data_IF_969263197034
#
_entry.id   IF_969263197034
#
_cell.length_a   1.000
_cell.length_b   1.000
_cell.length_c   1.000
_cell.angle_alpha   90.00
_cell.angle_beta   90.00
_cell.angle_gamma   90.00
#
_symmetry.space_group_name_H-M   'P 1'
#
loop_
_entity.id
_entity.type
_entity.pdbx_description
1 polymer ?
#
# COMPACT_ATOMS: atom_id res chain seq x y z
N UNK A 1 17.82 7.57 -12.00
CA UNK A 1 16.84 8.99 -11.84
C UNK A 1 16.64 7.78 -10.27
N UNK A 2 17.39 9.37 -9.46
CA UNK A 2 18.00 8.92 -8.05
C UNK A 2 16.22 9.40 -6.85
N UNK A 3 15.48 8.87 -6.64
CA UNK A 3 14.12 8.84 -6.10
C UNK A 3 13.59 7.99 -5.91
N UNK A 4 12.90 7.80 -3.91
CA UNK A 4 11.86 6.62 -4.12
C UNK A 4 10.57 6.77 -4.75
N UNK A 5 10.34 6.07 -5.58
CA UNK A 5 9.36 5.65 -6.02
C UNK A 5 8.36 4.52 -5.77
N UNK A 6 8.74 3.94 -4.80
CA UNK A 6 8.04 2.52 -4.20
C UNK A 6 7.36 3.34 -2.67
N UNK A 7 6.27 2.89 -2.67
CA UNK A 7 5.47 3.42 -1.21
C UNK A 7 4.82 2.53 -0.73
N UNK A 8 5.25 2.37 0.39
CA UNK A 8 4.35 0.75 1.10
C UNK A 8 3.99 1.08 2.55
N UNK A 9 2.72 1.28 2.30
CA UNK A 9 1.66 1.53 3.63
C UNK A 9 1.30 0.50 4.03
N UNK A 10 1.04 0.39 5.68
CA UNK A 10 0.55 -0.77 6.49
C UNK A 10 -0.62 0.42 7.41
N UNK A 11 -1.52 -0.46 7.30
CA UNK A 11 -2.46 0.05 8.55
C UNK A 11 -3.43 -0.79 9.19
N UNK A 12 -4.01 -0.78 10.46
CA UNK A 12 -5.17 -1.30 10.90
C UNK A 12 -6.23 -0.87 11.70
N UNK A 13 -6.33 -0.60 12.64
CA UNK A 13 -7.82 -0.22 13.41
C UNK A 13 -7.28 1.52 13.23
N UNK A 14 -8.07 2.15 12.84
CA UNK A 14 -8.18 3.59 12.28
C UNK A 14 -7.28 3.49 11.35
N UNK A 15 -6.95 2.76 10.80
CA UNK A 15 -6.09 3.44 9.53
C UNK A 15 -6.51 3.79 8.35
N UNK A 16 -8.16 3.80 8.20
CA UNK A 16 -8.74 4.44 7.16
C UNK A 16 -8.59 6.08 7.63
N UNK A 17 -9.04 6.67 8.54
CA UNK A 17 -9.03 8.04 8.96
C UNK A 17 -7.10 8.30 8.54
N UNK A 18 -6.62 7.39 8.78
CA UNK A 18 -4.57 7.99 8.95
C UNK A 18 -4.44 7.74 7.40
N UNK A 19 -5.17 7.09 6.58
CA UNK A 19 -4.69 6.65 5.27
C UNK A 19 -5.29 8.18 4.30
N UNK A 20 -6.60 8.29 5.14
CA UNK A 20 -7.28 9.88 4.81
C UNK A 20 -6.19 10.86 4.79
N UNK A 21 -5.84 11.11 6.11
CA UNK A 21 -4.58 12.42 6.51
C UNK A 21 -3.55 12.33 5.58
N UNK A 22 -3.10 11.03 5.36
CA UNK A 22 -1.70 10.31 4.42
C UNK A 22 -2.06 11.33 2.94
N UNK A 23 -3.21 10.64 2.36
CA UNK A 23 -3.44 11.00 1.27
C UNK A 23 -3.92 12.86 0.83
N UNK A 24 -4.40 13.37 1.63
CA UNK A 24 -5.10 14.60 1.74
C UNK A 24 -3.11 15.57 1.17
N UNK A 25 -2.04 15.35 2.05
CA UNK A 25 -1.26 15.56 2.04
C UNK A 25 -0.19 15.37 0.72
N UNK A 26 -0.31 15.04 0.02
CA UNK A 26 0.17 13.81 -0.87
C UNK A 26 0.29 14.78 -2.73
N UNK A 27 1.17 15.44 -3.65
CA UNK A 27 1.13 15.76 -4.74
C UNK A 27 0.19 15.39 -5.12
N UNK A 28 -0.83 16.70 -6.72
CA UNK A 28 -1.56 15.62 -7.44
C UNK A 28 -1.01 15.33 -8.74
N UNK A 29 0.25 14.90 -8.81
CA UNK A 29 1.46 14.37 -9.70
C UNK A 29 2.50 14.00 -8.80
N UNK A 30 2.30 12.66 -8.51
CA UNK A 30 3.54 12.01 -7.39
C UNK A 30 4.01 10.75 -8.18
N UNK A 31 5.24 10.78 -8.45
CA UNK A 31 6.01 10.11 -9.14
C UNK A 31 6.41 9.14 -8.73
N UNK A 32 5.73 8.38 -8.08
CA UNK A 32 5.53 7.12 -7.22
C UNK A 32 4.41 6.22 -7.38
N UNK A 33 4.61 4.71 -7.40
CA UNK A 33 3.27 4.32 -6.87
C UNK A 33 3.63 3.73 -5.17
N UNK A 34 2.13 3.95 -4.52
CA UNK A 34 1.85 3.78 -3.24
C UNK A 34 1.51 2.15 -2.93
N UNK A 35 1.63 1.51 -2.33
CA UNK A 35 0.62 0.03 -2.13
C UNK A 35 0.63 -0.18 -0.36
N UNK A 36 -0.97 -0.40 -0.17
CA UNK A 36 -1.42 -0.51 0.65
C UNK A 36 -1.78 -1.76 1.26
N UNK A 37 -1.46 -1.80 2.65
CA UNK A 37 -2.69 -2.78 3.17
C UNK A 37 -3.43 -2.46 4.56
N UNK A 38 -4.39 -2.34 4.34
CA UNK A 38 -5.51 -2.40 5.69
C UNK A 38 -5.80 -3.72 5.96
N UNK A 39 -5.39 -3.92 7.45
CA UNK A 39 -6.24 -5.22 8.15
C UNK A 39 -7.77 -5.27 7.84
N UNK A 40 -8.24 -6.39 7.28
CA UNK A 40 -9.57 -6.51 7.28
C UNK A 40 -9.94 -7.44 6.83
N UNK A 41 -11.38 -8.37 7.85
CA UNK A 41 -11.45 -9.75 7.11
C UNK A 41 -11.65 -10.21 6.05
N UNK A 42 -10.96 -11.19 5.62
CA UNK A 42 -10.95 -11.75 4.84
C UNK A 42 -12.84 -12.13 3.73
N UNK A 43 -13.42 -12.20 4.68
CA UNK A 43 -14.85 -12.59 3.81
C UNK A 43 -15.45 -10.80 3.70
N UNK A 44 -14.72 -9.67 4.07
CA UNK A 44 -15.41 -8.52 3.59
C UNK A 44 -15.32 -7.97 2.54
N UNK A 45 -16.10 -7.02 1.96
CA UNK A 45 -16.08 -6.29 0.69
C UNK A 45 -15.20 -5.01 1.19
N UNK A 46 -14.50 -4.56 0.78
CA UNK A 46 -12.98 -3.89 0.69
C UNK A 46 -13.85 -2.25 -0.24
N UNK A 47 -14.28 -1.38 0.50
CA UNK A 47 -14.66 -0.04 0.02
C UNK A 47 -13.49 0.66 -0.38
N UNK A 48 -12.09 0.60 0.29
CA UNK A 48 -11.12 1.29 0.85
C UNK A 48 -10.98 2.05 -0.84
N UNK A 49 -10.44 1.29 -1.55
CA UNK A 49 -10.33 2.24 -3.00
C UNK A 49 -11.28 3.47 -3.44
N UNK A 50 -12.78 2.92 -3.30
CA UNK A 50 -13.24 4.36 -3.45
C UNK A 50 -13.77 5.43 -2.39
N UNK A 51 -13.20 4.99 -0.97
CA UNK A 51 -13.17 5.99 -0.29
C UNK A 51 -11.88 6.86 -0.38
N UNK A 52 -10.86 5.99 -0.61
CA UNK A 52 -9.73 7.14 -0.98
C UNK A 52 -9.96 8.10 -2.63
N UNK A 53 -10.29 7.61 -3.47
CA UNK A 53 -10.61 8.46 -4.76
C UNK A 53 -11.78 9.12 -4.51
N UNK A 54 -12.61 9.56 -3.70
CA UNK A 54 -13.45 10.35 -2.55
C UNK A 54 -12.48 11.74 -2.07
N UNK A 55 -11.87 10.84 -1.17
CA UNK A 55 -10.55 11.77 -0.58
C UNK A 55 -9.89 12.91 -1.79
N UNK A 56 -9.18 12.11 -2.60
CA UNK A 56 -8.55 12.53 -3.78
C UNK A 56 -9.28 13.97 -4.45
N UNK A 57 -10.54 13.47 -4.75
CA UNK A 57 -11.54 13.94 -5.25
C UNK A 57 -11.90 15.77 -4.68
N UNK A 58 -12.13 15.71 -3.84
CA UNK A 58 -12.21 16.19 -2.53
C UNK A 58 -11.34 17.48 -2.54
N UNK A 59 -9.93 16.97 -2.25
CA UNK A 59 -8.59 17.46 -1.74
C UNK A 59 -8.31 18.67 -2.46
N UNK A 60 -8.12 17.60 -4.35
CA UNK A 60 -7.90 18.35 -4.69
C UNK A 60 -8.88 18.58 -6.56
N UNK A 61 -10.04 19.02 -5.91
CA UNK A 61 -10.81 19.20 -6.59
C UNK A 61 -10.81 18.54 -8.07
N UNK A 62 -11.00 17.61 -8.90
CA UNK A 62 -10.57 16.67 -9.99
C UNK A 62 -9.35 16.71 -10.46
N UNK A 63 -8.26 17.55 -9.79
CA UNK A 63 -6.96 17.65 -10.99
C UNK A 63 -6.19 17.24 -10.19
N UNK A 64 -5.72 16.08 -9.24
CA UNK A 64 -4.78 15.40 -9.37
C UNK A 64 -5.28 13.80 -10.03
N UNK A 65 -3.62 13.40 -10.41
CA UNK A 65 -3.68 12.56 -11.32
C UNK A 65 -3.98 10.84 -10.39
N UNK A 66 -3.45 10.75 -9.34
CA UNK A 66 -3.69 10.07 -8.10
C UNK A 66 -5.28 9.02 -8.23
N UNK A 67 -5.29 7.86 -8.47
CA UNK A 67 -6.08 6.92 -8.55
C UNK A 67 -5.76 5.87 -7.92
N UNK A 68 -6.74 5.23 -6.52
CA UNK A 68 -7.03 3.97 -5.71
C UNK A 68 -7.61 2.77 -6.27
N UNK A 69 -6.92 1.57 -6.32
CA UNK A 69 -7.68 0.81 -6.91
C UNK A 69 -7.01 -0.68 -6.26
N UNK A 70 -8.21 -1.45 -6.97
CA UNK A 70 -7.66 -2.99 -5.99
C UNK A 70 -7.25 -3.14 -7.85
N UNK A 71 -5.94 -3.90 -7.60
CA UNK A 71 -5.07 -3.90 -8.31
C UNK A 71 -5.31 -5.30 -9.44
N UNK A 72 -4.93 -5.36 -10.54
CA UNK A 72 -5.36 -7.36 -11.15
C UNK A 72 -3.72 -7.53 -11.08
N UNK A 73 -3.68 -8.83 -10.69
CA UNK A 73 -2.31 -9.55 -10.55
C UNK A 73 -2.11 -10.07 -11.89
N UNK A 74 -0.42 -9.63 -11.83
CA UNK A 74 0.24 -9.29 -12.68
C UNK A 74 0.09 -7.82 -13.54
N UNK A 75 -0.57 -7.18 -13.32
CA UNK A 75 -0.67 -5.84 -13.63
C UNK A 75 0.90 -5.16 -13.48
N UNK A 76 0.84 -3.99 -14.38
CA UNK A 76 2.15 -3.29 -14.36
C UNK A 76 2.01 -1.85 -13.05
N UNK A 77 3.46 -1.94 -12.56
CA UNK A 77 3.42 -0.67 -11.62
C UNK A 77 3.42 0.66 -11.79
N UNK A 78 2.42 1.40 -12.30
CA UNK A 78 2.28 2.75 -12.66
C UNK A 78 2.61 3.42 -11.51
N UNK A 79 3.26 5.28 -12.12
CA UNK A 79 3.13 6.11 -10.82
C UNK A 79 1.95 6.43 -11.17
N UNK A 80 1.73 7.69 -9.85
CA UNK A 80 0.28 7.91 -9.57
C UNK A 80 -0.75 6.76 -9.36
N UNK A 81 -0.57 5.53 -8.69
CA UNK A 81 -1.77 4.97 -8.64
C UNK A 81 -1.26 4.61 -6.95
N UNK A 82 -2.95 3.82 -6.22
CA UNK A 82 -2.21 3.85 -4.97
C UNK A 82 -2.98 2.01 -5.10
N UNK A 83 -2.20 1.40 -4.68
CA UNK A 83 -2.64 -0.42 -4.84
C UNK A 83 -3.20 -0.69 -3.40
N UNK A 84 -4.20 -0.88 -3.76
CA UNK A 84 -4.91 -1.52 -2.17
C UNK A 84 -5.21 -2.77 -2.22
N UNK A 85 -4.12 -3.70 -1.16
CA UNK A 85 -4.61 -4.99 -1.15
C UNK A 85 -5.87 -5.22 -1.36
N UNK A 86 -6.83 -6.11 -2.00
CA UNK A 86 -8.03 -7.10 -2.27
C UNK A 86 -7.85 -7.78 -0.79
N UNK A 87 -9.06 -7.90 -0.29
CA UNK A 87 -9.33 -9.05 0.95
C UNK A 87 -9.18 -10.72 0.55
N UNK A 88 -8.05 -10.95 1.71
CA UNK A 88 -7.81 -12.66 1.68
C UNK A 88 -6.68 -12.32 0.44
N UNK A 89 -5.77 -11.64 -0.06
CA UNK A 89 -5.02 -11.57 -0.98
C UNK A 89 -3.67 -10.78 0.12
N UNK A 90 -2.33 -11.71 -0.27
CA UNK A 90 -1.18 -10.41 -0.37
C UNK A 90 -1.17 -10.11 -1.55
N UNK A 91 -0.86 -8.49 -0.88
CA UNK A 91 -0.05 -7.55 -2.32
C UNK A 91 1.33 -7.82 -1.84
N UNK A 92 1.96 -8.32 -3.16
CA UNK A 92 3.57 -8.29 -3.41
C UNK A 92 3.74 -7.63 -4.27
N UNK A 93 5.08 -6.90 -4.50
CA UNK A 93 5.54 -6.00 -5.07
C UNK A 93 6.94 -6.90 -5.98
N UNK A 94 6.72 -7.16 -7.30
CA UNK A 94 7.70 -7.91 -7.85
C UNK A 94 8.60 -6.87 -8.91
N UNK A 95 9.59 -6.78 -9.93
CA UNK A 95 10.25 -6.25 -10.75
C UNK A 95 9.43 -5.64 -12.00
N UNK A 96 8.46 -4.31 -11.34
CA UNK A 96 8.07 -3.99 -12.83
C UNK A 96 6.25 -4.40 -12.73
N UNK A 97 5.93 -5.47 -11.67
CA UNK A 97 4.80 -5.59 -11.51
C UNK A 97 3.91 -6.16 -10.33
N UNK A 98 2.43 -6.67 -10.07
CA UNK A 98 2.09 -6.35 -8.92
C UNK A 98 1.54 -8.10 -8.83
N UNK A 99 1.98 -8.74 -8.36
CA UNK A 99 1.45 -10.16 -7.57
C UNK A 99 0.37 -10.18 -6.62
N UNK A 100 -0.67 -10.99 -6.35
CA UNK A 100 -1.35 -11.17 -5.59
C UNK A 100 -1.67 -12.72 -5.61
N UNK A 101 -1.22 -13.32 -3.76
CA UNK A 101 -1.15 -14.47 -3.96
C UNK A 101 -2.17 -14.80 -2.21
N UNK A 102 -2.39 -16.10 -2.70
CA UNK A 102 -2.96 -16.75 -1.45
C UNK A 102 -2.41 -17.60 -0.80
N UNK A 103 -1.58 -17.11 -0.32
CA UNK A 103 -0.32 -18.48 0.30
C UNK A 103 -1.00 -18.09 1.62
N UNK A 104 -0.02 -18.58 2.64
CA UNK A 104 -0.28 -18.71 4.01
C UNK A 104 -0.74 -17.45 4.79
N UNK A 105 -1.24 -17.72 5.53
CA UNK A 105 -1.20 -16.34 6.90
C UNK A 105 -0.04 -15.98 6.94
N UNK A 106 0.53 -14.48 7.43
CA UNK A 106 1.28 -14.36 7.92
C UNK A 106 0.94 -13.29 9.24
N UNK A 107 1.02 -13.27 10.16
CA UNK A 107 0.27 -12.69 11.58
C UNK A 107 -1.11 -12.76 11.77
N UNK A 108 -0.91 -13.52 11.47
CA UNK A 108 -2.73 -14.44 11.10
C UNK A 108 -3.49 -13.73 10.61
N UNK A 109 -3.02 -13.00 9.45
CA UNK A 109 -3.61 -11.96 8.58
C UNK A 109 -3.38 -12.06 6.99
N UNK A 110 -4.40 -12.04 6.29
CA UNK A 110 -3.91 -11.86 4.67
C UNK A 110 -5.41 -11.43 4.34
N UNK A 111 -4.88 -9.66 3.48
CA UNK A 111 -3.24 -9.10 3.55
C UNK A 111 -2.76 -9.08 4.61
N UNK A 112 -1.65 -9.29 4.98
CA UNK A 112 -0.66 -9.11 5.96
C UNK A 112 0.60 -7.84 5.37
N UNK A 113 1.02 -6.86 6.30
CA UNK A 113 2.27 -5.71 6.01
C UNK A 113 3.25 -6.53 5.74
N UNK A 114 3.77 -7.50 6.68
CA UNK A 114 5.31 -7.88 6.49
C UNK A 114 5.91 -8.39 5.18
N UNK A 115 4.68 -9.03 4.40
CA UNK A 115 5.18 -9.51 2.73
C UNK A 115 5.14 -8.68 2.01
N UNK A 116 4.32 -7.51 1.89
CA UNK A 116 4.23 -6.39 1.06
C UNK A 116 5.79 -6.13 1.60
N UNK A 117 5.99 -5.60 2.83
CA UNK A 117 7.43 -4.51 2.90
C UNK A 117 9.00 -5.04 2.70
N UNK A 118 8.15 -6.50 2.78
CA UNK A 118 9.68 -7.17 2.71
C UNK A 118 9.92 -7.56 1.08
N UNK A 119 8.22 -7.48 0.35
CA UNK A 119 9.14 -7.55 -1.43
C UNK A 119 9.42 -6.59 -2.09
N UNK A 120 8.76 -5.38 -1.34
CA UNK A 120 9.39 -4.41 -2.00
C UNK A 120 10.93 -4.01 -1.80
N UNK A 121 11.35 -4.15 -0.42
CA UNK A 121 12.52 -3.86 0.45
C UNK A 121 13.47 -4.48 -0.84
N UNK A 122 13.22 -5.88 -1.37
CA UNK A 122 13.91 -7.03 -1.53
C UNK A 122 14.35 -6.78 -3.40
N UNK A 123 13.03 -6.06 -3.78
CA UNK A 123 12.97 -5.84 -5.22
C UNK A 123 13.62 -4.74 -5.85
N UNK A 124 13.52 -3.64 -4.95
CA UNK A 124 12.96 -1.97 -5.25
C UNK A 124 14.60 -1.24 -4.12
N UNK A 125 15.15 -1.73 -3.38
CA UNK A 125 16.17 -1.22 -2.28
C UNK A 125 16.09 0.08 -2.10
N UNK A 126 16.56 1.07 -1.96
CA UNK A 126 16.85 2.12 -1.09
C UNK A 126 15.89 2.64 -1.81
N UNK A 127 15.14 2.35 -2.80
CA UNK A 127 14.10 3.57 -3.88
C UNK A 127 12.59 3.34 -2.53
N UNK A 128 12.54 1.57 -1.78
CA UNK A 128 11.35 1.90 -0.90
C UNK A 128 11.40 2.85 -0.20
N UNK A 129 10.14 3.73 0.39
CA UNK A 129 9.61 4.08 1.76
C UNK A 129 8.60 3.67 2.08
N UNK A 130 8.83 3.09 3.62
CA UNK A 130 7.94 2.45 4.15
C UNK A 130 7.42 3.21 5.26
N UNK A 131 5.86 3.17 5.33
CA UNK A 131 5.07 3.88 6.10
C UNK A 131 4.15 2.20 6.79
N UNK A 132 4.05 2.77 8.47
CA UNK A 132 3.12 2.36 9.55
C UNK A 132 1.99 3.40 9.91
N UNK A 133 0.91 3.08 9.69
CA UNK A 133 -0.35 4.35 10.14
C UNK A 133 -0.49 3.27 11.46
N UNK A 134 -1.61 4.01 11.98
CA UNK A 134 -2.58 3.09 13.24
C UNK A 134 -2.69 2.25 13.27
N UNK A 135 -2.81 1.60 13.73
CA UNK A 135 -3.32 -0.02 14.46
C UNK A 135 -2.72 -0.88 15.63
N UNK A 136 -3.22 -2.00 15.85
CA UNK A 136 -2.61 -2.39 17.24
C UNK A 136 -2.11 -3.93 16.40
N UNK A 137 -1.01 -3.99 17.20
CA UNK A 137 0.22 -5.20 17.31
C UNK A 137 1.40 -4.77 16.54
N UNK A 138 1.87 -5.93 15.99
CA UNK A 138 3.32 -5.63 15.62
C UNK A 138 3.61 -5.70 13.90
N UNK A 139 2.55 -6.10 13.22
CA UNK A 139 2.89 -6.43 11.48
C UNK A 139 3.34 -5.12 10.88
N UNK A 140 4.49 -5.28 10.14
CA UNK A 140 5.58 -4.07 9.57
C UNK A 140 6.01 -4.03 10.33
N UNK A 141 6.74 -4.45 11.20
CA UNK A 141 7.85 -3.32 12.56
C UNK A 141 9.29 -3.89 12.00
N UNK A 142 8.85 -5.52 11.70
CA UNK A 142 10.26 -6.05 11.64
C UNK A 142 10.73 -6.01 10.09
N UNK A 143 9.75 -5.69 9.34
CA UNK A 143 9.65 -5.37 7.80
C UNK A 143 10.14 -3.97 7.71
N UNK A 144 10.00 -2.77 8.24
CA UNK A 144 10.82 -1.72 8.52
C UNK A 144 11.74 -1.44 8.76
N UNK A 145 12.38 -2.94 10.09
CA UNK A 145 13.53 -2.61 10.01
C UNK A 145 14.69 -2.76 9.04
N UNK A 146 13.94 -3.79 7.96
CA UNK A 146 14.70 -4.52 7.15
C UNK A 146 14.80 -3.11 5.78
N UNK A 147 13.72 -2.04 6.04
CA UNK A 147 13.77 -1.10 4.98
C UNK A 147 14.72 -0.17 5.33
N UNK A 148 15.00 -0.29 6.64
CA UNK A 148 15.80 1.02 7.42
C UNK A 148 17.05 0.23 7.21
N UNK A 149 17.73 -0.49 6.54
CA UNK A 149 18.87 -1.17 6.28
C UNK A 149 19.83 -1.06 5.23
N UNK A 150 18.51 -1.22 4.75
CA UNK A 150 19.23 -0.75 2.83
C UNK A 150 19.58 0.33 2.02
#
# INVERSE_FOLDING_TARGET
>A
MSGCDIIVVGASAGGVEALEQLIRHLPTNLPAAIFVVLHIPAHSTSVLPSILNRCIQRKHKNKSLLKAVHPQDGAEIQHNHIYVAPPDYHLLVKNGYIHLARGPRENSHRSAVDPLFRTAARVYGQRVVGVVLSGILNDGTASLAVIKQL
#
